data_IF_931757445475
#
_entry.id   IF_931757445475
#
_cell.length_a   1.000
_cell.length_b   1.000
_cell.length_c   1.000
_cell.angle_alpha   90.00
_cell.angle_beta   90.00
_cell.angle_gamma   90.00
#
_symmetry.space_group_name_H-M   'P 1'
#
loop_
_entity.id
_entity.type
_entity.pdbx_description
1 polymer ?
#
# COMPACT_ATOMS: atom_id res chain seq x y z
N UNK A 1 -3.55 -13.40 -3.82
CA UNK A 1 -2.25 -12.77 -4.03
C UNK A 1 -2.69 -11.14 -3.52
N UNK A 2 -3.35 -10.35 -4.33
CA UNK A 2 -3.37 -8.80 -3.44
C UNK A 2 -4.31 -9.03 -2.24
N UNK A 3 -4.75 -9.93 -2.06
CA UNK A 3 -5.64 -9.88 -0.42
C UNK A 3 -4.58 -9.85 0.60
N UNK A 4 -3.35 -10.75 0.66
CA UNK A 4 -2.68 -11.11 2.04
C UNK A 4 -1.54 -9.40 1.55
N UNK A 5 -1.22 -9.13 0.40
CA UNK A 5 -0.28 -7.88 0.44
C UNK A 5 -1.48 -6.31 0.92
N UNK A 6 -2.83 -7.20 1.17
CA UNK A 6 -3.68 -5.98 1.17
C UNK A 6 -4.61 -5.68 2.26
N UNK A 7 -4.34 -6.54 3.27
CA UNK A 7 -5.38 -7.01 4.46
C UNK A 7 -4.50 -5.93 5.46
N UNK A 8 -5.40 -5.11 6.09
CA UNK A 8 -5.15 -4.37 7.37
C UNK A 8 -4.76 -4.52 8.11
N UNK A 9 -3.81 -4.50 8.32
CA UNK A 9 -2.45 -4.17 10.40
C UNK A 9 -2.12 -5.91 10.24
N UNK A 10 -2.44 -6.60 9.17
CA UNK A 10 -1.81 -7.79 9.28
C UNK A 10 -0.14 -7.89 9.67
N UNK A 11 0.73 -6.62 9.39
CA UNK A 11 1.85 -6.30 9.67
C UNK A 11 2.38 -5.80 10.98
N UNK A 12 2.54 -5.41 12.06
CA UNK A 12 3.33 -4.62 12.84
C UNK A 12 4.34 -3.64 12.51
N UNK A 13 5.08 -3.43 11.54
CA UNK A 13 5.73 -2.30 10.72
C UNK A 13 6.12 -3.32 9.74
N UNK A 14 7.32 -1.92 9.04
CA UNK A 14 7.97 -2.28 7.62
C UNK A 14 8.79 -3.45 8.13
N UNK A 15 9.64 -3.37 9.51
CA UNK A 15 10.82 -4.39 9.62
C UNK A 15 9.89 -5.90 9.55
N UNK A 16 8.61 -6.05 10.56
CA UNK A 16 7.99 -7.32 10.28
C UNK A 16 7.96 -7.28 8.63
N UNK A 17 7.32 -6.96 8.14
CA UNK A 17 6.48 -7.36 6.48
C UNK A 17 8.30 -7.65 5.98
N UNK A 18 9.31 -6.51 5.93
CA UNK A 18 10.40 -7.04 5.27
C UNK A 18 10.96 -8.16 5.92
N UNK A 19 10.77 -8.72 6.85
CA UNK A 19 11.25 -10.13 7.42
C UNK A 19 10.35 -11.26 6.95
N UNK A 20 8.89 -10.78 6.97
CA UNK A 20 8.38 -12.18 6.19
C UNK A 20 8.81 -12.06 4.36
N UNK A 21 8.42 -11.45 3.93
CA UNK A 21 8.66 -11.35 2.39
C UNK A 21 10.52 -11.65 2.23
N UNK A 22 11.19 -11.22 2.95
CA UNK A 22 12.84 -11.94 3.06
C UNK A 22 13.30 -13.39 3.04
N UNK A 23 11.75 -13.69 3.99
CA UNK A 23 12.04 -15.33 4.38
C UNK A 23 11.45 -16.31 3.44
N UNK A 24 11.96 -17.76 4.07
CA UNK A 24 11.21 -18.89 3.11
C UNK A 24 9.85 -18.86 2.70
N UNK A 25 9.01 -18.14 3.85
CA UNK A 25 7.38 -18.26 4.12
C UNK A 25 6.91 -17.00 2.52
N UNK A 26 7.62 -16.00 2.71
CA UNK A 26 7.83 -15.30 1.36
C UNK A 26 7.81 -15.76 0.00
N UNK A 27 8.62 -16.72 0.23
CA UNK A 27 8.91 -17.45 -1.34
C UNK A 27 8.01 -18.36 -1.39
N UNK A 28 7.44 -18.91 -0.48
CA UNK A 28 6.00 -19.86 -0.72
C UNK A 28 5.02 -19.37 -1.03
N UNK A 29 4.58 -18.19 -0.41
CA UNK A 29 3.96 -16.70 -0.76
C UNK A 29 3.96 -17.04 -2.15
N UNK A 30 4.84 -16.16 -2.79
CA UNK A 30 5.05 -15.92 -4.34
C UNK A 30 5.22 -16.81 -4.78
N UNK A 31 5.29 -18.27 -4.83
CA UNK A 31 5.20 -19.65 -5.39
C UNK A 31 3.83 -19.95 -5.54
N UNK A 32 3.00 -20.01 -4.61
CA UNK A 32 1.69 -20.45 -4.25
C UNK A 32 0.80 -19.34 -5.50
N UNK A 33 1.21 -18.40 -5.30
CA UNK A 33 0.09 -16.71 -6.06
C UNK A 33 0.98 -17.12 -8.12
N UNK A 34 1.89 -17.34 -7.58
CA UNK A 34 2.60 -17.35 -9.00
C UNK A 34 1.77 -18.74 -9.69
N UNK A 35 1.92 -19.72 -8.87
CA UNK A 35 1.08 -21.02 -9.78
C UNK A 35 -0.57 -20.41 -9.80
N UNK A 36 -0.97 -20.22 -9.17
CA UNK A 36 -2.43 -19.58 -9.39
C UNK A 36 -3.13 -18.74 -10.05
N UNK A 37 -1.67 -17.56 -10.77
CA UNK A 37 -2.03 -16.62 -11.79
C UNK A 37 -1.37 -16.89 -12.88
N UNK A 38 -0.45 -17.41 -13.23
CA UNK A 38 0.42 -18.15 -14.28
C UNK A 38 1.53 -17.16 -14.35
N UNK A 39 1.67 -16.79 -13.39
CA UNK A 39 3.33 -15.88 -13.37
C UNK A 39 4.23 -16.65 -12.28
N UNK A 40 5.85 -16.22 -13.10
CA UNK A 40 6.43 -16.19 -11.84
C UNK A 40 6.96 -14.82 -11.53
N UNK A 41 6.73 -14.65 -9.89
CA UNK A 41 6.53 -14.06 -9.30
C UNK A 41 8.03 -13.70 -8.47
N UNK A 42 9.38 -12.46 -7.95
CA UNK A 42 10.48 -12.50 -8.05
C UNK A 42 10.69 -11.24 -6.86
N UNK A 43 11.28 -11.28 -6.11
CA UNK A 43 12.13 -9.98 -5.80
C UNK A 43 11.09 -9.93 -4.57
N UNK A 44 11.02 -8.61 -4.38
CA UNK A 44 9.62 -7.74 -3.64
C UNK A 44 10.27 -6.47 -2.75
N UNK A 45 9.69 -5.14 -3.50
CA UNK A 45 10.44 -4.07 -3.38
C UNK A 45 8.93 -2.86 -2.56
N UNK A 46 9.62 -2.91 -1.18
CA UNK A 46 8.82 -2.98 -0.42
C UNK A 46 8.03 -1.11 -0.35
N UNK A 47 7.23 -0.38 -0.65
CA UNK A 47 6.59 0.56 -1.06
C UNK A 47 6.58 1.42 -0.06
N UNK A 48 6.65 1.50 0.91
CA UNK A 48 6.12 1.89 2.34
C UNK A 48 4.66 1.43 3.16
N UNK A 49 3.89 2.75 4.34
CA UNK A 49 2.94 2.33 4.76
C UNK A 49 2.08 3.45 4.18
N UNK A 50 0.60 2.59 3.74
CA UNK A 50 -0.22 3.30 2.88
C UNK A 50 -0.99 4.17 4.46
N UNK A 51 -0.96 5.40 4.59
CA UNK A 51 -1.92 6.42 4.99
C UNK A 51 -2.79 7.26 4.42
N UNK A 52 -4.03 7.68 5.28
CA UNK A 52 -4.65 8.66 4.30
C UNK A 52 -4.82 9.84 4.30
N UNK A 53 -4.90 10.11 2.84
CA UNK A 53 -4.99 11.56 2.46
C UNK A 53 -6.45 12.14 2.63
N UNK A 54 -6.87 13.21 3.62
CA UNK A 54 -8.38 13.67 3.39
C UNK A 54 -8.20 15.00 3.15
N UNK A 55 -9.55 15.93 2.82
CA UNK A 55 -10.01 17.42 2.69
C UNK A 55 -10.65 18.02 4.40
N UNK A 56 -10.56 16.93 4.82
CA UNK A 56 -10.64 16.51 6.22
C UNK A 56 -10.32 16.31 7.36
N UNK A 57 -9.75 17.24 8.50
CA UNK A 57 -9.12 16.31 9.99
C UNK A 57 -9.92 15.10 10.53
N UNK A 58 -9.04 14.48 10.81
CA UNK A 58 -9.89 13.18 11.30
C UNK A 58 -8.49 12.43 12.51
N UNK A 59 -8.89 11.98 13.59
CA UNK A 59 -7.88 11.68 14.68
C UNK A 59 -8.55 10.33 15.57
N UNK A 60 -9.34 10.06 15.51
CA UNK A 60 -10.27 9.18 15.63
C UNK A 60 -10.85 8.11 14.91
N UNK A 61 -10.78 7.02 15.18
CA UNK A 61 -11.69 5.94 14.10
C UNK A 61 -13.36 6.31 13.63
N UNK A 62 -13.78 6.95 14.68
CA UNK A 62 -15.13 7.19 14.58
C UNK A 62 -15.00 8.66 13.73
N UNK A 63 -14.35 9.32 13.80
CA UNK A 63 -14.19 10.33 12.27
C UNK A 63 -14.48 9.81 11.03
N UNK A 64 -14.46 8.74 10.82
CA UNK A 64 -13.72 7.82 9.46
C UNK A 64 -15.38 7.15 9.00
N UNK A 65 -16.39 8.06 10.16
CA UNK A 65 -17.77 7.01 9.72
C UNK A 65 -18.48 7.90 8.94
N UNK A 66 -18.66 7.38 7.88
CA UNK A 66 -19.57 8.14 6.35
C UNK A 66 -18.30 9.07 5.74
N UNK A 67 -17.19 8.56 6.03
CA UNK A 67 -16.22 9.61 5.08
C UNK A 67 -16.33 8.80 3.68
N UNK A 68 -16.09 9.84 2.81
CA UNK A 68 -16.31 8.98 1.39
C UNK A 68 -14.88 8.99 0.66
N UNK A 69 -14.36 7.89 0.77
CA UNK A 69 -13.03 7.47 1.01
C UNK A 69 -13.04 6.73 -0.56
N UNK A 70 -12.32 7.22 -1.21
CA UNK A 70 -11.41 6.72 -2.80
C UNK A 70 -10.98 5.49 -2.60
N UNK A 71 -11.17 4.51 -3.13
CA UNK A 71 -10.17 3.10 -2.34
C UNK A 71 -9.48 2.09 -4.39
N UNK A 72 -8.25 1.71 -4.60
CA UNK A 72 -8.76 0.95 -5.11
C UNK A 72 -9.99 -0.18 -5.87
N UNK A 73 -10.03 -0.16 -7.13
CA UNK A 73 -10.99 -1.41 -7.25
C UNK A 73 -10.56 -3.00 -7.15
N UNK A 74 -10.48 -2.94 -5.43
CA UNK A 74 -10.09 -4.46 -5.03
C UNK A 74 -11.30 -4.73 -4.47
N UNK A 75 -11.45 -5.60 -3.78
CA UNK A 75 -12.31 -6.50 -3.25
C UNK A 75 -12.30 -6.02 -1.54
N UNK A 76 -10.64 -6.38 -1.46
CA UNK A 76 -10.16 -6.09 -0.18
C UNK A 76 -10.37 -4.70 0.38
N UNK A 77 -10.13 -3.85 -0.33
CA UNK A 77 -9.85 -2.92 -0.17
C UNK A 77 -11.19 -1.78 0.72
N UNK A 78 -12.10 -2.32 -0.73
CA UNK A 78 -13.70 -1.97 -0.87
C UNK A 78 -14.49 -2.52 1.22
N UNK A 79 -13.93 -3.85 1.57
CA UNK A 79 -14.36 -4.12 2.15
C UNK A 79 -14.09 -3.61 3.95
N UNK A 80 -12.50 -3.85 3.85
CA UNK A 80 -11.81 -2.76 4.65
C UNK A 80 -12.35 -1.43 5.38
N UNK A 81 -12.31 -0.66 4.29
CA UNK A 81 -12.93 0.79 4.62
C UNK A 81 -14.61 0.35 4.68
N UNK A 82 -15.18 -0.24 4.15
CA UNK A 82 -16.72 -0.41 4.79
C UNK A 82 -16.74 -1.17 6.30
N UNK A 83 -15.99 -1.71 6.69
CA UNK A 83 -15.61 -2.53 8.36
C UNK A 83 -15.76 -1.17 8.74
N UNK A 84 -14.94 0.07 8.91
CA UNK A 84 -14.99 0.96 9.23
C UNK A 84 -15.93 2.27 9.08
N UNK A 85 -17.18 1.42 8.42
CA UNK A 85 -18.22 2.49 8.33
C UNK A 85 -17.86 3.72 7.26
N UNK A 86 -17.00 3.88 6.40
CA UNK A 86 -17.00 4.44 5.92
C UNK A 86 -17.60 4.44 4.59
N UNK A 87 -18.21 5.54 3.59
CA UNK A 87 -18.32 5.36 2.19
C UNK A 87 -17.34 5.08 1.12
N UNK A 88 -16.95 4.15 0.95
CA UNK A 88 -15.36 3.48 0.21
C UNK A 88 -16.33 3.76 -1.49
N UNK A 89 -15.08 4.36 -2.21
CA UNK A 89 -15.98 4.22 -3.38
C UNK A 89 -14.99 4.20 -4.60
N UNK A 90 -14.79 2.83 -5.20
CA UNK A 90 -14.06 2.65 -6.45
C UNK A 90 -13.65 3.72 -7.39
N UNK A 91 -12.23 3.98 -7.52
CA UNK A 91 -11.81 4.91 -8.60
C UNK A 91 -10.47 4.73 -9.18
N UNK A 92 -10.62 4.81 -10.67
CA UNK A 92 -9.55 4.58 -11.01
C UNK A 92 -8.00 5.54 -10.72
N UNK A 93 -6.47 5.69 -11.16
CA UNK A 93 -5.92 6.50 -10.15
C UNK A 93 -6.02 7.75 -10.64
N UNK A 94 -6.04 8.16 -12.17
CA UNK A 94 -6.11 9.00 -13.07
C UNK A 94 -7.39 9.76 -12.20
N UNK A 95 -8.23 9.38 -11.82
CA UNK A 95 -9.42 10.30 -11.59
C UNK A 95 -9.97 10.75 -10.57
N UNK A 96 -8.71 10.06 -9.56
CA UNK A 96 -8.69 10.29 -7.91
C UNK A 96 -9.03 12.43 -7.78
N UNK A 97 -7.67 13.03 -8.34
CA UNK A 97 -7.48 14.14 -8.39
C UNK A 97 -8.52 15.17 -8.76
N UNK A 98 -8.91 14.55 -9.54
CA UNK A 98 -10.50 15.43 -9.90
C UNK A 98 -11.46 15.17 -9.01
N UNK A 99 -11.92 13.75 -8.43
CA UNK A 99 -12.61 13.48 -7.89
C UNK A 99 -12.61 14.23 -6.27
N UNK A 100 -11.48 14.21 -5.90
CA UNK A 100 -10.63 15.53 -4.75
C UNK A 100 -11.34 16.79 -4.76
N UNK A 101 -10.82 17.21 -5.97
CA UNK A 101 -11.16 18.94 -5.96
C UNK A 101 -12.30 18.56 -6.38
N UNK A 102 -13.39 17.91 -6.84
CA UNK A 102 -14.72 18.24 -6.99
C UNK A 102 -15.61 17.64 -5.82
N UNK A 103 -15.02 17.18 -4.21
CA UNK A 103 -15.42 17.10 -3.73
C UNK A 103 -16.66 15.58 -3.63
N UNK A 104 -16.50 15.00 -4.78
CA UNK A 104 -16.72 13.52 -5.26
C UNK A 104 -16.69 13.11 -3.84
N UNK A 105 -15.41 12.81 -3.06
CA UNK A 105 -14.69 11.98 -2.76
C UNK A 105 -13.74 13.28 -1.23
N UNK A 106 -13.82 12.93 -0.27
CA UNK A 106 -13.58 13.43 0.60
C UNK A 106 -12.08 13.00 1.23
N UNK A 107 -11.37 11.71 0.31
CA UNK A 107 -9.97 11.19 0.81
C UNK A 107 -9.58 10.03 -0.27
N UNK A 108 -8.35 9.36 -0.07
CA UNK A 108 -8.14 8.53 -0.54
C UNK A 108 -6.52 7.83 0.38
N UNK A 109 -6.02 6.79 0.28
CA UNK A 109 -5.36 5.83 0.53
C UNK A 109 -3.96 5.53 -0.04
N UNK A 110 -3.12 5.93 0.06
CA UNK A 110 -1.40 5.47 -0.37
C UNK A 110 -0.52 5.87 0.09
N UNK A 111 0.97 5.27 -0.29
CA UNK A 111 1.90 5.84 1.15
C UNK A 111 2.27 7.41 0.30
N UNK A 112 2.72 8.27 1.37
CA UNK A 112 3.17 9.70 1.14
C UNK A 112 4.03 10.13 -0.41
N UNK A 113 4.80 9.15 -0.78
CA UNK A 113 5.63 8.69 -1.72
C UNK A 113 4.88 9.26 -3.23
N UNK A 114 3.94 8.18 -2.66
CA UNK A 114 2.90 7.78 -4.15
C UNK A 114 1.83 8.97 -4.27
N UNK A 115 1.45 9.28 -3.14
CA UNK A 115 0.29 10.31 -3.06
C UNK A 115 1.42 11.92 -3.41
N UNK A 116 2.12 12.35 -3.00
CA UNK A 116 2.68 13.11 -3.37
C UNK A 116 2.65 13.20 -5.07
N UNK A 117 3.04 11.82 -5.47
CA UNK A 117 3.87 11.84 -7.10
C UNK A 117 2.39 12.36 -7.85
N UNK A 118 1.28 12.02 -7.39
CA UNK A 118 -0.22 12.42 -7.76
C UNK A 118 -0.76 13.92 -7.23
N UNK A 119 0.19 14.39 -7.02
CA UNK A 119 -0.03 16.11 -6.51
C UNK A 119 -1.52 16.22 -5.19
N UNK A 120 -1.72 15.49 -4.67
CA UNK A 120 -3.00 15.01 -3.21
C UNK A 120 -2.25 16.80 -2.40
N UNK A 121 -1.81 16.74 -2.19
CA UNK A 121 -1.09 17.89 -1.33
C UNK A 121 -1.75 19.26 -1.65
N UNK A 122 -1.86 19.34 -2.79
CA UNK A 122 -2.69 20.55 -3.57
C UNK A 122 -4.18 20.63 -2.98
N UNK A 123 -4.83 19.73 -2.75
CA UNK A 123 -6.62 19.29 -2.98
C UNK A 123 -6.54 18.47 -1.45
N UNK A 124 -5.98 18.02 -0.89
CA UNK A 124 -5.89 17.27 0.50
C UNK A 124 -4.93 17.98 1.53
N UNK A 125 -5.22 18.71 2.78
CA UNK A 125 -4.74 19.16 3.58
C UNK A 125 -4.07 18.31 5.08
N UNK A 126 -4.84 17.21 5.04
CA UNK A 126 -4.88 16.23 6.11
C UNK A 126 -4.15 14.80 5.97
N UNK A 127 -3.35 14.70 6.27
CA UNK A 127 -2.70 13.13 6.10
C UNK A 127 -1.98 12.51 7.18
N UNK A 128 -3.48 11.16 7.00
CA UNK A 128 -3.41 10.63 8.53
C UNK A 128 -3.10 9.37 8.58
N UNK A 129 -1.35 9.13 9.34
CA UNK A 129 -0.99 7.93 9.42
C UNK A 129 -1.53 6.80 9.68
N UNK A 130 -2.47 6.14 9.28
CA UNK A 130 -3.31 4.92 9.68
C UNK A 130 -1.94 3.63 9.88
N UNK A 131 -1.28 3.63 9.08
CA UNK A 131 -0.22 3.14 8.68
C UNK A 131 -1.10 1.11 8.22
N UNK A 132 -2.13 1.23 7.81
CA UNK A 132 -2.90 0.50 8.06
C UNK A 132 -2.65 -0.77 6.83
N UNK A 133 -1.41 -0.38 6.05
CA UNK A 133 -1.63 -1.96 4.81
C UNK A 133 0.10 -1.56 4.38
N UNK A 134 0.90 -2.48 4.76
CA UNK A 134 2.25 -2.60 4.31
C UNK A 134 2.39 -3.78 3.13
N UNK A 135 2.60 -3.15 1.92
CA UNK A 135 3.20 -3.64 0.29
C UNK A 135 4.54 -3.96 0.03
N UNK A 136 4.60 -4.41 -0.84
CA UNK A 136 5.29 -4.38 -2.29
C UNK A 136 5.02 -4.62 -3.48
N UNK A 137 6.10 -3.84 -4.16
CA UNK A 137 6.07 -4.31 -5.80
C UNK A 137 6.65 -5.52 -6.02
N UNK A 138 5.79 -6.23 -6.31
CA UNK A 138 6.78 -7.71 -7.03
C UNK A 138 7.12 -7.50 -8.61
N UNK A 139 8.35 -8.24 -8.80
CA UNK A 139 8.99 -8.55 -10.29
C UNK A 139 8.15 -9.88 -10.82
N UNK A 140 7.19 -9.73 -11.77
CA UNK A 140 6.85 -11.16 -12.64
C UNK A 140 6.83 -10.91 -14.16
N UNK A 141 7.09 -12.21 -14.59
CA UNK A 141 7.08 -13.10 -15.51
C UNK A 141 6.38 -13.61 -15.95
N UNK A 142 5.82 -13.93 -17.43
CA UNK A 142 5.22 -15.17 -17.84
C UNK A 142 5.76 -16.15 -17.33
N UNK A 143 4.99 -17.01 -16.49
CA UNK A 143 5.27 -18.62 -15.79
C UNK A 143 6.29 -19.60 -17.34
N UNK A 144 4.96 -19.33 -18.25
CA UNK A 144 5.34 -20.39 -19.31
C UNK A 144 6.96 -20.18 -20.32
N UNK A 145 6.84 -18.89 -20.34
CA UNK A 145 8.30 -18.18 -21.11
C UNK A 145 9.19 -18.20 -20.10
N UNK A 146 9.04 -18.14 -18.58
CA UNK A 146 10.12 -17.94 -17.55
C UNK A 146 10.96 -19.44 -17.75
N UNK A 147 9.79 -20.37 -17.52
CA UNK A 147 10.81 -22.07 -17.39
C UNK A 147 10.71 -22.35 -18.79
N UNK A 148 10.90 -21.65 -20.03
CA UNK A 148 11.67 -22.11 -21.40
C UNK A 148 12.71 -21.16 -21.64
N UNK A 149 13.13 -20.54 -20.77
CA UNK A 149 15.05 -19.53 -20.38
C UNK A 149 15.72 -21.11 -20.19
N UNK A 150 16.98 -20.69 -20.45
CA UNK A 150 17.69 -21.70 -19.97
C UNK A 150 18.26 -21.45 -18.31
N UNK A 151 18.50 -22.70 -17.67
CA UNK A 151 18.49 -22.22 -16.22
C UNK A 151 19.14 -21.13 -15.73
N UNK A 152 20.31 -21.09 -16.31
CA UNK A 152 21.24 -20.12 -15.72
C UNK A 152 20.67 -18.49 -16.33
N UNK A 153 19.72 -18.46 -16.81
CA UNK A 153 19.29 -16.81 -17.43
C UNK A 153 18.16 -16.59 -16.66
N UNK A 154 17.28 -17.99 -15.82
CA UNK A 154 16.59 -18.03 -15.07
C UNK A 154 16.73 -17.83 -13.72
N UNK A 155 18.18 -18.10 -13.46
CA UNK A 155 18.95 -17.94 -12.18
C UNK A 155 19.15 -16.53 -12.28
N UNK A 156 19.76 -15.58 -13.14
CA UNK A 156 20.06 -14.12 -13.55
C UNK A 156 19.02 -13.57 -13.32
N UNK A 157 18.19 -13.92 -13.68
CA UNK A 157 16.40 -12.75 -13.72
C UNK A 157 15.84 -13.00 -12.04
N UNK A 158 15.87 -14.08 -11.74
CA UNK A 158 16.22 -13.89 -10.11
C UNK A 158 16.54 -13.43 -9.21
N UNK A 159 17.79 -13.71 -9.12
CA UNK A 159 19.00 -12.51 -8.86
C UNK A 159 19.12 -11.07 -8.93
N UNK A 160 18.58 -10.97 -10.28
CA UNK A 160 18.24 -9.38 -10.16
C UNK A 160 17.06 -8.41 -9.97
N UNK A 161 16.32 -9.53 -9.77
CA UNK A 161 15.14 -8.70 -9.62
C UNK A 161 14.96 -8.93 -7.45
N UNK A 162 15.79 -9.60 -7.59
CA UNK A 162 16.05 -9.68 -5.51
C UNK A 162 17.00 -8.52 -5.47
N UNK A 163 18.00 -8.58 -5.74
CA UNK A 163 18.50 -7.49 -5.84
C UNK A 163 18.11 -6.06 -6.25
N UNK A 164 17.49 -5.79 -7.12
CA UNK A 164 16.31 -4.51 -7.38
C UNK A 164 15.72 -4.55 -6.25
N UNK A 165 14.97 -5.43 -6.08
CA UNK A 165 13.85 -5.44 -4.24
C UNK A 165 14.50 -4.75 -3.43
N UNK A 166 16.06 -5.58 -3.20
CA UNK A 166 16.66 -4.82 -1.77
C UNK A 166 17.00 -3.52 -2.12
N UNK A 167 17.52 -3.15 -3.21
CA UNK A 167 18.36 -1.89 -3.22
C UNK A 167 16.86 -0.58 -3.13
N UNK A 168 15.72 -0.82 -4.32
CA UNK A 168 14.24 0.02 -4.03
C UNK A 168 14.03 0.00 -2.46
N UNK A 169 14.05 -1.43 -1.55
CA UNK A 169 13.38 -0.98 -0.44
C UNK A 169 14.25 -0.27 0.91
N UNK A 170 15.50 -0.73 0.26
CA UNK A 170 16.63 0.24 1.43
C UNK A 170 16.46 1.64 1.07
N UNK A 171 16.23 2.38 -0.02
CA UNK A 171 15.99 3.73 -0.27
C UNK A 171 14.38 4.29 0.21
N UNK A 172 13.78 3.47 0.29
CA UNK A 172 11.74 3.71 0.31
C UNK A 172 11.64 4.27 1.48
N UNK A 173 12.16 4.03 3.07
CA UNK A 173 12.00 4.59 4.01
C UNK A 173 12.92 5.82 4.20
N UNK A 174 13.85 6.30 3.40
CA UNK A 174 14.29 7.89 3.26
C UNK A 174 13.36 8.46 2.56
N UNK A 175 12.96 8.12 1.18
CA UNK A 175 11.92 8.81 0.60
C UNK A 175 10.30 8.88 1.04
N UNK A 176 10.13 7.83 2.12
CA UNK A 176 8.51 8.51 2.64
C UNK A 176 9.20 9.58 3.82
N UNK A 177 10.15 9.70 4.46
CA UNK A 177 10.41 10.04 5.05
C UNK A 177 10.82 11.89 4.24
N UNK A 178 11.29 11.86 3.47
CA UNK A 178 11.13 13.07 3.00
C UNK A 178 10.05 13.90 2.17
N UNK A 179 9.33 12.81 1.61
CA UNK A 179 7.93 13.16 1.67
C UNK A 179 7.26 13.62 2.35
N UNK A 180 7.07 13.59 3.58
CA UNK A 180 6.29 13.37 4.69
C UNK A 180 6.64 14.82 5.01
N UNK A 181 8.19 15.47 5.09
CA UNK A 181 8.86 16.99 5.54
C UNK A 181 7.91 17.84 4.12
N UNK A 182 8.10 17.33 3.21
CA UNK A 182 7.72 17.62 1.99
C UNK A 182 6.14 18.25 2.12
N UNK A 183 4.96 17.68 2.71
CA UNK A 183 4.23 17.56 2.88
C UNK A 183 3.67 18.67 3.92
N UNK A 184 4.46 18.84 4.59
CA UNK A 184 4.75 19.67 5.92
C UNK A 184 4.90 21.22 5.73
N UNK A 185 6.21 21.11 4.98
CA UNK A 185 6.34 22.15 3.99
C UNK A 185 5.51 23.00 2.89
N UNK A 186 4.34 22.24 2.45
CA UNK A 186 3.65 22.81 1.55
C UNK A 186 2.46 23.13 2.48
N UNK A 187 2.65 22.93 4.03
CA UNK A 187 1.14 23.54 4.40
C UNK A 187 0.54 22.86 4.71
N UNK A 188 0.61 21.24 4.86
CA UNK A 188 -0.43 20.22 5.49
C UNK A 188 -0.45 19.49 6.38
N UNK A 189 -1.29 18.94 7.38
CA UNK A 189 -1.18 18.68 8.79
C UNK A 189 -0.90 17.19 8.72
N UNK A 190 0.14 16.57 9.28
CA UNK A 190 0.23 15.11 9.49
C UNK A 190 0.00 15.02 10.62
N UNK A 191 -0.98 14.00 10.92
CA UNK A 191 -1.79 13.47 12.17
C UNK A 191 -1.15 12.38 12.15
N UNK A 192 -0.77 12.04 13.81
CA UNK A 192 -0.39 10.64 14.39
C UNK A 192 -2.23 10.13 15.00
N UNK A 193 -2.42 8.84 14.44
CA UNK A 193 -3.48 8.42 15.31
C UNK A 193 -3.07 6.62 16.04
N UNK A 194 -4.01 6.23 16.84
CA UNK A 194 -3.65 4.96 17.77
C UNK A 194 -3.67 4.03 16.79
N UNK A 195 -3.26 3.98 16.22
CA UNK A 195 -2.93 2.17 15.28
C UNK A 195 -3.26 1.32 15.90
N UNK A 196 -2.92 1.34 16.91
CA UNK A 196 -3.55 0.00 17.56
C UNK A 196 -5.02 -0.19 18.01
N UNK A 197 -5.87 1.02 18.23
CA UNK A 197 -7.05 0.83 18.29
C UNK A 197 -7.55 0.69 17.22
N UNK A 198 -7.11 1.14 15.84
CA UNK A 198 -7.53 0.47 15.04
C UNK A 198 -7.16 -1.10 14.54
N UNK A 199 -5.63 -1.19 14.62
CA UNK A 199 -5.71 -2.59 14.85
C UNK A 199 -6.63 -3.81 15.37
N UNK A 200 -6.31 -2.99 16.90
CA UNK A 200 -7.88 -4.00 17.46
C UNK A 200 -9.52 -3.88 17.24
N UNK A 201 -9.69 -3.30 16.77
CA UNK A 201 -11.22 -2.61 15.59
C UNK A 201 -11.15 -3.93 14.28
N UNK A 202 -9.62 -3.96 13.74
CA UNK A 202 -9.70 -5.15 12.73
C UNK A 202 -10.05 -6.44 13.01
N UNK A 203 -9.56 -6.67 14.42
CA UNK A 203 -9.04 -8.28 14.73
C UNK A 203 -10.97 -8.64 15.06
N UNK A 204 -11.78 -7.93 14.77
CA UNK A 204 -12.97 -8.52 14.92
C UNK A 204 -13.63 -8.39 13.76
N UNK A 205 -12.91 -8.36 12.54
CA UNK A 205 -13.26 -8.39 10.98
C UNK A 205 -13.35 -9.92 10.65
N UNK A 206 -12.72 -10.97 11.13
CA UNK A 206 -13.06 -12.39 11.02
C UNK A 206 -14.08 -12.82 10.96
#
# INVERSE_FOLDING_TARGET
>A
LGNIDAMPYMYSGADHFMAVWSSDLGDEIKEAAGEASGFKLMGGAYRGPRVVTATKKMETIDDFKGFKLRVPNLEVYLKTWQWLNTSPTPLAMNEVYTALQQNTVEGQENPFADSLNYSFDEVCKYWIKTNHVYSCNLFMMDRTYFNSLPEEIQNAVIEAAEYAGQEISAVQKQRDQEAEQKVLDEGCEVIEVDTKAFADYFDTFA
#
